data_IF_472150749048
#
_entry.id   IF_472150749048
#
_cell.length_a   1.000
_cell.length_b   1.000
_cell.length_c   1.000
_cell.angle_alpha   90.00
_cell.angle_beta   90.00
_cell.angle_gamma   90.00
#
_symmetry.space_group_name_H-M   'P 1'
#
loop_
_entity.id
_entity.type
_entity.pdbx_description
1 polymer ?
#
# COMPACT_ATOMS: atom_id res chain seq x y z
N UNK A 1 4.09 21.42 24.33
CA UNK A 1 3.06 20.68 22.95
C UNK A 1 3.90 19.69 21.99
N UNK A 2 5.27 19.95 21.83
CA UNK A 2 5.67 19.40 20.97
C UNK A 2 5.71 17.87 21.43
N UNK A 3 5.45 16.69 22.07
CA UNK A 3 5.27 15.38 22.26
C UNK A 3 4.64 14.66 21.77
N UNK A 4 3.20 15.31 21.67
CA UNK A 4 2.01 14.97 21.08
C UNK A 4 2.28 14.83 19.53
N UNK A 5 3.11 15.62 18.86
CA UNK A 5 3.53 15.56 17.71
C UNK A 5 4.63 14.39 16.93
N UNK A 6 5.54 14.42 17.75
CA UNK A 6 6.64 13.41 17.55
C UNK A 6 5.75 11.90 18.13
N UNK A 7 4.81 12.18 18.85
CA UNK A 7 4.33 10.59 18.84
C UNK A 7 3.42 10.37 17.60
N UNK A 8 2.92 11.43 17.06
CA UNK A 8 2.08 11.15 15.80
C UNK A 8 2.52 10.70 14.60
N UNK A 9 4.11 11.57 14.61
CA UNK A 9 4.74 11.11 13.48
C UNK A 9 5.21 9.76 13.45
N UNK A 10 5.13 9.27 14.96
CA UNK A 10 6.10 7.65 15.14
C UNK A 10 5.05 6.77 14.74
N UNK A 11 3.63 7.03 15.04
CA UNK A 11 2.91 6.78 14.49
C UNK A 11 2.72 5.79 13.30
N UNK A 12 2.73 7.18 12.20
CA UNK A 12 2.45 6.98 10.85
C UNK A 12 3.92 6.24 10.76
N UNK A 13 4.88 6.46 10.93
CA UNK A 13 6.37 5.81 10.62
C UNK A 13 5.58 3.92 11.16
N UNK A 14 5.33 4.07 12.14
CA UNK A 14 5.27 2.45 12.08
C UNK A 14 3.91 2.33 11.64
N UNK A 15 2.55 2.78 11.20
CA UNK A 15 2.13 2.22 9.75
C UNK A 15 2.30 2.57 8.41
N UNK A 16 3.01 3.11 8.16
CA UNK A 16 3.61 2.83 6.97
C UNK A 16 4.78 2.08 6.55
N UNK A 17 5.53 1.30 7.93
CA UNK A 17 6.58 0.04 8.25
C UNK A 17 5.58 -0.86 7.78
N UNK A 18 4.04 -1.09 8.64
CA UNK A 18 3.41 -2.18 8.35
C UNK A 18 2.66 -2.40 6.93
N UNK A 19 2.22 -1.72 6.58
CA UNK A 19 1.85 -1.60 5.14
C UNK A 19 2.91 -1.64 3.89
N UNK A 20 3.77 -1.30 4.05
CA UNK A 20 4.79 -2.19 3.21
C UNK A 20 5.55 -2.93 3.39
N UNK A 21 5.27 -3.87 4.76
CA UNK A 21 5.45 -5.16 5.08
C UNK A 21 4.31 -6.22 4.80
N UNK A 22 3.03 -5.34 4.60
CA UNK A 22 1.80 -6.49 4.36
C UNK A 22 1.59 -6.30 2.97
N UNK A 23 2.34 -5.11 1.82
CA UNK A 23 1.86 -5.34 0.25
C UNK A 23 3.50 -6.57 -0.10
N UNK A 24 4.56 -6.21 0.19
CA UNK A 24 5.51 -6.84 0.20
C UNK A 24 5.36 -8.24 0.27
N UNK A 25 4.72 -8.91 1.49
CA UNK A 25 4.28 -10.05 1.74
C UNK A 25 3.38 -10.30 0.85
N UNK A 26 2.17 -10.24 0.43
CA UNK A 26 1.23 -10.10 -1.13
C UNK A 26 1.92 -10.71 -2.10
N UNK A 27 3.30 -9.57 -2.67
CA UNK A 27 3.80 -9.52 -3.85
C UNK A 27 4.63 -11.28 -4.09
N UNK A 28 5.35 -11.48 -2.58
CA UNK A 28 6.07 -13.11 -2.31
C UNK A 28 5.17 -13.91 -2.32
N UNK A 29 3.71 -14.38 -2.09
CA UNK A 29 3.57 -15.16 -1.98
C UNK A 29 2.48 -15.81 -2.17
N UNK A 30 2.49 -16.23 -3.93
CA UNK A 30 2.10 -16.35 -4.88
C UNK A 30 1.28 -17.84 -4.57
N UNK A 31 1.22 -18.41 -3.69
CA UNK A 31 0.51 -19.75 -3.46
C UNK A 31 -0.37 -20.20 -3.04
N UNK A 32 -1.55 -19.30 -3.00
CA UNK A 32 -2.23 -19.34 -1.75
C UNK A 32 -3.71 -19.17 -2.61
N UNK A 33 -3.52 -18.33 -3.87
CA UNK A 33 -4.76 -17.96 -4.15
C UNK A 33 -5.33 -18.86 -5.65
N UNK A 34 -4.34 -20.16 -6.25
CA UNK A 34 -5.11 -20.57 -7.29
C UNK A 34 -6.12 -21.79 -6.40
N UNK A 35 -6.54 -21.05 -5.50
CA UNK A 35 -8.47 -22.25 -5.45
C UNK A 35 -9.16 -21.43 -5.65
N UNK A 36 -9.56 -20.16 -5.70
CA UNK A 36 -10.68 -18.95 -5.70
C UNK A 36 -11.07 -18.53 -7.01
N UNK A 37 -10.57 -18.72 -8.26
CA UNK A 37 -10.92 -18.36 -9.08
C UNK A 37 -11.43 -19.90 -10.10
N UNK A 38 -12.18 -20.77 -9.10
CA UNK A 38 -13.16 -21.47 -9.74
C UNK A 38 -14.70 -20.63 -10.29
N UNK A 39 -14.61 -19.96 -10.65
CA UNK A 39 -16.26 -19.21 -10.78
C UNK A 39 -16.22 -18.93 -12.44
N UNK A 40 -16.86 -19.68 -13.19
CA UNK A 40 -17.51 -19.42 -14.49
C UNK A 40 -16.22 -19.27 -15.60
N UNK A 41 -15.97 -20.33 -16.79
CA UNK A 41 -15.38 -20.49 -17.36
C UNK A 41 -16.48 -22.01 -18.06
N UNK A 42 -17.14 -22.04 -18.97
CA UNK A 42 -17.76 -22.99 -18.64
C UNK A 42 -17.03 -23.96 -20.56
N UNK A 43 -15.66 -24.12 -20.16
CA UNK A 43 -14.52 -24.88 -20.78
C UNK A 43 -13.20 -24.89 -19.81
N UNK A 44 -13.04 -25.79 -19.21
CA UNK A 44 -11.48 -26.63 -18.88
C UNK A 44 -11.38 -27.54 -19.03
N UNK A 45 -11.37 -27.95 -20.35
CA UNK A 45 -10.48 -29.59 -20.26
C UNK A 45 -9.15 -29.50 -20.09
N UNK A 46 -8.85 -30.91 -19.19
CA UNK A 46 -7.60 -30.82 -18.43
C UNK A 46 -6.14 -31.14 -19.63
N UNK A 47 -5.31 -29.94 -19.41
CA UNK A 47 -4.50 -30.61 -20.29
C UNK A 47 -2.90 -29.64 -19.53
N UNK A 48 -2.18 -30.32 -19.11
CA UNK A 48 -0.90 -30.11 -18.61
C UNK A 48 0.11 -28.95 -19.18
N UNK A 49 -0.52 -28.48 -19.90
CA UNK A 49 -0.27 -26.69 -20.65
C UNK A 49 -0.95 -25.71 -19.93
N UNK A 50 -1.62 -25.88 -19.64
CA UNK A 50 -2.60 -24.55 -18.61
C UNK A 50 -1.99 -24.12 -17.38
N UNK A 51 -1.09 -25.05 -16.64
CA UNK A 51 -0.46 -24.78 -15.36
C UNK A 51 0.67 -23.43 -15.75
N UNK A 52 1.20 -23.47 -16.58
CA UNK A 52 2.11 -22.44 -16.31
C UNK A 52 1.61 -20.81 -17.15
N UNK A 53 0.66 -20.97 -17.96
CA UNK A 53 0.30 -20.33 -18.05
C UNK A 53 -1.16 -19.34 -16.53
N UNK A 54 -1.18 -20.20 -16.29
CA UNK A 54 -2.51 -19.89 -15.54
C UNK A 54 -1.25 -19.34 -14.15
N UNK A 55 -0.22 -19.67 -13.59
CA UNK A 55 0.71 -19.02 -12.48
C UNK A 55 1.80 -17.88 -13.50
N UNK A 56 1.61 -17.66 -14.03
CA UNK A 56 2.28 -16.53 -15.37
C UNK A 56 1.37 -15.49 -15.22
N UNK A 57 -0.05 -15.78 -15.56
CA UNK A 57 -1.15 -14.64 -15.02
C UNK A 57 -1.87 -14.49 -13.78
N UNK A 58 -1.69 -15.60 -12.92
CA UNK A 58 -1.66 -15.04 -11.55
C UNK A 58 -0.65 -14.66 -10.69
N UNK A 59 0.60 -14.59 -11.52
CA UNK A 59 1.55 -13.66 -11.01
C UNK A 59 1.51 -12.08 -11.50
N UNK A 60 0.91 -11.86 -12.83
CA UNK A 60 0.38 -10.67 -13.02
C UNK A 60 -0.43 -9.83 -12.83
N UNK A 61 -1.71 -11.01 -11.93
CA UNK A 61 -2.43 -9.94 -11.20
C UNK A 61 -2.36 -9.28 -9.70
N UNK A 62 -1.20 -9.66 -9.65
CA UNK A 62 -0.61 -8.88 -8.15
C UNK A 62 0.15 -8.44 -8.37
N UNK A 63 1.68 -9.14 -8.98
CA UNK A 63 2.76 -8.16 -9.50
C UNK A 63 2.59 -7.36 -10.32
N UNK A 64 1.60 -6.89 -10.93
CA UNK A 64 1.54 -6.31 -11.97
C UNK A 64 0.24 -5.19 -11.68
N UNK A 65 -0.51 -5.30 -10.42
CA UNK A 65 -1.87 -4.30 -10.34
C UNK A 65 -0.77 -2.94 -9.84
N UNK A 66 -1.39 -1.91 -11.01
CA UNK A 66 -0.69 -0.79 -10.53
C UNK A 66 -0.90 -0.24 -9.42
N UNK A 67 -2.11 -0.41 -9.01
CA UNK A 67 -2.48 -0.04 -7.33
C UNK A 67 -1.88 -0.71 -6.12
N UNK A 68 -1.15 -1.90 -6.27
CA UNK A 68 -0.20 -2.16 -5.57
C UNK A 68 0.71 -1.07 -5.58
N UNK A 69 1.50 -1.19 -6.43
CA UNK A 69 2.73 -0.67 -6.81
C UNK A 69 2.65 0.78 -6.41
N UNK A 70 1.45 1.02 -6.46
CA UNK A 70 1.34 2.73 -5.97
C UNK A 70 0.84 2.65 -4.37
N UNK A 71 0.43 1.84 -3.90
CA UNK A 71 0.53 1.57 -2.30
C UNK A 71 2.19 1.46 -2.09
N UNK A 72 2.87 0.75 -2.69
CA UNK A 72 4.39 0.50 -2.29
C UNK A 72 5.27 1.68 -2.80
N UNK A 73 5.01 2.36 -3.66
CA UNK A 73 5.21 4.22 -3.57
C UNK A 73 5.14 4.83 -2.70
N UNK A 74 3.87 4.82 -2.20
CA UNK A 74 3.39 5.42 -1.21
C UNK A 74 3.83 5.55 0.36
N UNK A 75 4.12 4.48 0.18
CA UNK A 75 4.69 3.40 1.52
C UNK A 75 6.72 4.00 1.95
N UNK A 76 6.92 3.78 0.18
CA UNK A 76 8.82 4.37 -0.15
C UNK A 76 8.36 5.96 0.62
N UNK A 77 7.70 6.53 -0.17
CA UNK A 77 7.91 8.47 -0.36
C UNK A 77 7.50 8.37 0.85
N UNK A 78 6.93 8.13 1.90
CA UNK A 78 5.88 8.38 3.19
C UNK A 78 7.44 8.07 4.31
N UNK A 79 8.32 7.03 4.25
CA UNK A 79 9.27 6.73 4.65
C UNK A 79 10.80 6.85 4.36
N UNK A 80 10.81 7.43 3.09
CA UNK A 80 12.38 7.46 2.83
C UNK A 80 12.31 9.33 2.48
N UNK A 81 11.08 9.91 2.25
CA UNK A 81 10.79 11.81 1.58
C UNK A 81 10.32 12.09 2.56
N UNK A 82 9.31 11.78 3.02
CA UNK A 82 8.35 13.06 3.56
C UNK A 82 8.45 13.11 5.03
N UNK A 83 9.31 11.91 6.06
CA UNK A 83 9.38 11.55 7.15
C UNK A 83 10.63 12.14 7.19
N UNK A 84 11.85 12.08 6.87
CA UNK A 84 12.99 13.00 6.65
C UNK A 84 13.50 14.31 6.57
N UNK A 85 12.36 14.41 5.91
CA UNK A 85 12.12 16.04 5.42
C UNK A 85 11.05 16.67 6.59
N UNK A 86 10.82 15.90 6.97
CA UNK A 86 9.46 16.87 8.39
C UNK A 86 10.59 16.99 9.69
N UNK A 87 11.38 15.82 9.75
CA UNK A 87 12.06 15.36 10.89
C UNK A 87 13.50 16.87 10.79
N UNK A 88 14.06 16.29 9.80
CA UNK A 88 15.32 17.34 9.57
C UNK A 88 15.38 18.38 8.83
N UNK A 89 14.38 18.72 8.37
CA UNK A 89 14.02 20.63 7.94
C UNK A 89 14.07 21.46 9.01
N UNK A 90 13.17 21.48 10.16
CA UNK A 90 13.98 22.37 11.31
C UNK A 90 15.05 22.06 11.50
N UNK A 91 16.16 21.10 11.93
CA UNK A 91 17.02 20.87 12.45
C UNK A 91 18.28 21.80 11.41
N UNK A 92 18.62 21.23 10.79
CA UNK A 92 19.73 21.42 9.62
C UNK A 92 19.23 23.05 8.89
N UNK A 93 17.93 23.37 8.20
CA UNK A 93 17.97 24.35 7.36
C UNK A 93 17.12 24.84 7.19
N UNK A 94 16.77 26.11 8.37
CA UNK A 94 15.43 27.17 8.43
C UNK A 94 15.56 27.65 7.68
N UNK A 95 15.93 28.12 6.60
CA UNK A 95 15.91 28.79 5.26
C UNK A 95 14.89 28.12 4.35
N UNK A 96 15.44 26.56 3.78
CA UNK A 96 14.45 25.95 2.70
C UNK A 96 13.44 25.58 3.71
N UNK A 97 12.76 25.24 5.00
CA UNK A 97 11.77 25.56 5.61
C UNK A 97 10.57 26.72 5.90
N UNK A 98 10.27 27.19 4.71
CA UNK A 98 9.13 27.52 3.77
C UNK A 98 8.21 27.07 4.38
N UNK A 99 7.45 27.36 5.38
CA UNK A 99 5.38 26.76 6.00
C UNK A 99 5.06 26.32 4.57
N UNK A 100 5.23 26.99 3.76
CA UNK A 100 4.61 25.71 2.36
C UNK A 100 5.38 24.74 1.39
N UNK A 101 6.57 24.67 1.61
CA UNK A 101 6.80 23.37 1.27
C UNK A 101 7.00 21.90 2.43
N UNK A 102 6.59 22.17 3.81
CA UNK A 102 6.03 21.33 4.53
C UNK A 102 4.69 20.99 4.87
N UNK A 103 4.09 22.12 4.25
CA UNK A 103 2.65 21.89 3.88
C UNK A 103 2.01 21.37 2.27
N UNK A 104 3.24 21.57 1.49
CA UNK A 104 3.18 20.67 0.62
C UNK A 104 3.53 19.25 0.49
N UNK A 105 4.64 18.82 1.00
CA UNK A 105 4.74 17.43 1.22
C UNK A 105 3.75 16.50 1.94
N UNK A 106 3.04 17.45 2.88
CA UNK A 106 2.45 16.88 3.53
C UNK A 106 1.11 16.58 3.32
N UNK A 107 0.34 17.70 2.47
CA UNK A 107 -0.52 17.45 1.32
C UNK A 107 -0.55 17.08 0.28
N UNK A 108 0.57 16.71 -0.76
CA UNK A 108 0.79 15.04 -1.10
C UNK A 108 0.59 14.49 -0.60
N UNK A 109 1.08 13.51 0.74
CA UNK A 109 1.33 13.12 1.22
C UNK A 109 -0.23 12.09 1.29
N UNK A 110 -1.11 13.15 1.89
CA UNK A 110 -2.39 13.18 2.05
C UNK A 110 -3.39 12.79 1.01
N UNK A 111 -3.19 13.08 -0.10
CA UNK A 111 -3.52 12.76 -1.53
C UNK A 111 -3.15 11.02 -1.75
N UNK A 112 -1.36 11.30 -1.70
CA UNK A 112 -1.09 9.87 -1.78
C UNK A 112 -1.86 8.57 -1.10
N UNK A 113 -2.06 8.76 0.05
CA UNK A 113 -2.60 7.89 0.43
C UNK A 113 -4.12 7.25 0.60
N UNK A 114 -4.73 8.86 0.20
CA UNK A 114 -5.93 8.50 0.12
C UNK A 114 -6.47 7.61 -1.70
N UNK A 115 -5.62 8.17 -2.54
CA UNK A 115 -6.07 7.56 -3.90
C UNK A 115 -5.53 6.30 -3.60
N UNK A 116 -4.06 5.75 -2.37
CA UNK A 116 -3.74 4.54 -3.32
C UNK A 116 -4.46 3.68 -2.05
N UNK A 117 -5.19 3.69 -0.87
CA UNK A 117 -6.30 2.84 -0.28
C UNK A 117 -7.31 2.56 -0.92
N UNK A 118 -8.04 3.49 -1.55
CA UNK A 118 -9.51 3.50 -2.97
C UNK A 118 -9.05 2.75 -3.98
N UNK A 119 -7.66 2.78 -4.55
CA UNK A 119 -7.76 2.14 -6.26
C UNK A 119 -7.56 0.77 -5.82
N UNK A 120 -6.28 0.00 -4.50
CA UNK A 120 -6.15 -1.43 -4.18
C UNK A 120 -8.29 -1.90 -3.55
N UNK A 121 -8.64 -0.66 -2.83
CA UNK A 121 -9.96 -1.41 -2.71
C UNK A 121 -10.99 -1.70 -4.06
N UNK A 122 -11.05 -1.18 -4.91
CA UNK A 122 -11.75 -1.05 -6.01
C UNK A 122 -11.08 -2.56 -6.52
N UNK A 123 -10.07 -2.36 -7.06
CA UNK A 123 -9.35 -4.09 -6.88
C UNK A 123 -9.78 -5.59 -6.48
N UNK A 124 -9.94 -5.06 -5.47
CA UNK A 124 -10.26 -5.83 -4.53
C UNK A 124 -12.14 -6.16 -4.28
N UNK A 125 -12.58 -5.63 -4.74
CA UNK A 125 -14.38 -5.43 -4.65
C UNK A 125 -15.12 -6.87 -4.73
N UNK A 126 -13.84 -7.64 -5.40
CA UNK A 126 -14.68 -9.00 -5.94
C UNK A 126 -14.17 -10.01 -5.73
N UNK A 127 -13.14 -10.51 -4.51
CA UNK A 127 -12.12 -11.29 -4.14
C UNK A 127 -12.71 -11.95 -3.59
N UNK A 128 -12.91 -13.48 -3.24
CA UNK A 128 -13.52 -14.06 -2.68
C UNK A 128 -12.85 -14.28 -1.09
N UNK A 129 -13.23 -15.13 0.13
CA UNK A 129 -12.46 -15.74 0.84
C UNK A 129 -11.50 -16.52 0.68
N UNK A 130 -10.18 -15.45 0.92
CA UNK A 130 -8.52 -16.75 0.77
C UNK A 130 -7.66 -15.52 1.31
N UNK A 131 -7.03 -16.40 1.93
CA UNK A 131 -5.85 -16.14 3.23
C UNK A 131 -4.95 -14.46 3.12
N UNK A 132 -4.63 -14.67 1.59
CA UNK A 132 -3.81 -13.59 0.81
C UNK A 132 -5.05 -12.39 0.58
N UNK A 133 -6.01 -12.31 0.52
CA UNK A 133 -7.40 -11.75 0.27
C UNK A 133 -7.70 -11.25 1.25
N UNK A 134 -7.35 -11.69 2.15
CA UNK A 134 -7.87 -11.17 3.95
C UNK A 134 -6.20 -10.04 3.94
N UNK A 135 -4.81 -10.75 3.89
CA UNK A 135 -4.04 -9.58 4.15
C UNK A 135 -4.32 -8.28 3.28
N UNK A 136 -4.58 -8.33 1.93
CA UNK A 136 -5.27 -7.30 1.29
C UNK A 136 -6.13 -6.61 1.83
N UNK A 137 -7.18 -6.79 2.38
CA UNK A 137 -8.09 -6.07 3.35
C UNK A 137 -7.22 -5.20 4.27
N UNK A 138 -6.87 -6.45 5.19
CA UNK A 138 -5.81 -5.59 6.36
C UNK A 138 -5.07 -4.36 5.64
N UNK A 139 -4.15 -4.88 4.29
CA UNK A 139 -3.81 -3.88 3.76
C UNK A 139 -4.42 -2.30 3.48
N UNK A 140 -5.84 -2.01 3.10
CA UNK A 140 -6.52 -0.98 2.88
C UNK A 140 -6.86 -0.95 4.15
N UNK A 141 -7.13 -1.67 4.47
CA UNK A 141 -8.03 -0.88 6.25
C UNK A 141 -6.43 -0.06 7.09
N UNK A 142 -5.11 -0.68 7.14
CA UNK A 142 -4.63 0.32 7.22
C UNK A 142 -3.94 1.72 6.52
N UNK A 143 -3.92 1.77 5.33
CA UNK A 143 -3.75 2.50 4.28
C UNK A 143 -4.86 3.69 4.75
N UNK A 144 -5.86 3.23 5.13
CA UNK A 144 -6.74 4.28 5.60
C UNK A 144 -7.02 5.20 6.96
N UNK A 145 -6.22 4.04 7.98
CA UNK A 145 -5.76 4.88 9.16
C UNK A 145 -4.76 5.83 9.06
N UNK A 146 -3.67 5.58 8.11
CA UNK A 146 -2.75 6.07 8.17
C UNK A 146 -2.94 7.71 7.08
N UNK A 147 -3.59 7.66 6.43
CA UNK A 147 -4.66 8.60 5.72
C UNK A 147 -5.13 9.12 7.11
N UNK A 148 -6.03 8.46 7.78
CA UNK A 148 -6.30 9.82 9.25
C UNK A 148 -5.27 10.05 9.89
N UNK A 149 -4.20 9.57 10.16
CA UNK A 149 -3.74 9.80 11.17
C UNK A 149 -2.52 11.12 10.57
N UNK A 150 -2.62 11.38 9.45
CA UNK A 150 -1.94 12.18 8.19
C UNK A 150 -3.13 13.69 8.05
N UNK A 151 -3.86 13.59 8.70
CA UNK A 151 -4.96 14.96 8.24
C UNK A 151 -5.35 14.93 9.33
N UNK A 152 -4.42 14.40 10.33
CA UNK A 152 -5.23 15.14 11.70
C UNK A 152 -3.87 16.27 12.77
#
# INVERSE_FOLDING_TARGET
MPNIILILRGVQALLAVVTLGLIAYCMYLPSYFSRSTTYNYPYAILTHRTLVINWVRERLIFGGLDSANFLLFDSIWTLFIALPFIVFSPKFFPALAHQYALLGVEAATVLFWFSAFISLAVDTSNIGQCTVCSVVKAAIAFGAFEWWVISL
#
